data_IF_673572765729
#
_entry.id   IF_673572765729
#
_cell.length_a   1.000
_cell.length_b   1.000
_cell.length_c   1.000
_cell.angle_alpha   90.00
_cell.angle_beta   90.00
_cell.angle_gamma   90.00
#
_symmetry.space_group_name_H-M   'P 1'
#
loop_
_entity.id
_entity.type
_entity.pdbx_description
1 polymer ?
#
# COMPACT_ATOMS: atom_id res chain seq x y z
N UNK A 1 42.39 -10.24 -10.55
CA UNK A 1 41.49 -11.42 -9.62
C UNK A 1 40.74 -10.48 -8.73
N UNK A 2 39.28 -10.90 -8.85
CA UNK A 2 38.28 -10.33 -8.13
C UNK A 2 38.45 -11.41 -6.40
N UNK A 3 38.78 -10.95 -5.61
CA UNK A 3 38.57 -11.97 -4.00
C UNK A 3 37.02 -11.13 -3.51
N UNK A 4 35.87 -10.29 -4.01
CA UNK A 4 35.53 -10.53 -3.37
C UNK A 4 33.53 -11.47 -4.41
N UNK A 5 34.26 -11.77 -5.34
CA UNK A 5 33.27 -12.65 -6.07
C UNK A 5 32.45 -13.67 -5.02
N UNK A 6 31.70 -14.12 -4.99
CA UNK A 6 30.48 -14.76 -4.33
C UNK A 6 30.95 -16.11 -5.08
N UNK A 7 31.92 -16.78 -4.55
CA UNK A 7 32.32 -18.18 -5.41
C UNK A 7 31.38 -19.30 -5.07
N UNK A 8 30.73 -19.53 -4.26
CA UNK A 8 29.14 -20.67 -4.09
C UNK A 8 28.34 -20.20 -5.01
N UNK A 9 28.47 -18.80 -5.54
CA UNK A 9 27.45 -18.76 -6.52
C UNK A 9 27.40 -18.44 -7.67
N UNK A 10 28.71 -17.71 -7.72
CA UNK A 10 29.32 -18.40 -9.25
C UNK A 10 29.51 -19.59 -9.93
N UNK A 11 29.98 -20.34 -9.27
CA UNK A 11 30.27 -22.32 -9.16
C UNK A 11 29.07 -22.57 -9.47
N UNK A 12 27.84 -22.59 -8.89
CA UNK A 12 26.52 -22.81 -9.30
C UNK A 12 26.15 -22.98 -10.76
N UNK A 13 26.32 -21.20 -10.59
CA UNK A 13 25.82 -20.89 -11.94
C UNK A 13 26.30 -21.65 -13.41
N UNK A 14 27.72 -21.58 -12.91
CA UNK A 14 28.69 -21.59 -14.45
C UNK A 14 28.68 -23.83 -14.31
N UNK A 15 28.31 -24.15 -13.36
CA UNK A 15 28.25 -25.54 -13.27
C UNK A 15 26.55 -25.71 -14.11
N UNK A 16 25.71 -24.75 -13.45
CA UNK A 16 23.95 -25.04 -14.55
C UNK A 16 24.83 -24.55 -16.34
N UNK A 17 25.27 -23.76 -16.77
CA UNK A 17 25.12 -23.48 -17.78
C UNK A 17 26.21 -24.31 -18.29
N UNK A 18 27.07 -25.16 -18.33
CA UNK A 18 27.77 -26.55 -18.40
C UNK A 18 26.75 -27.47 -18.32
N UNK A 19 25.94 -27.61 -17.55
CA UNK A 19 24.76 -29.05 -17.16
C UNK A 19 23.97 -28.82 -18.36
N UNK A 20 23.10 -27.65 -18.87
CA UNK A 20 22.10 -27.08 -19.16
C UNK A 20 22.53 -26.79 -21.04
N UNK A 21 23.89 -26.56 -21.37
CA UNK A 21 23.92 -26.39 -22.47
C UNK A 21 23.16 -25.47 -22.84
N UNK A 22 22.82 -23.95 -21.83
CA UNK A 22 21.78 -22.96 -22.37
C UNK A 22 22.83 -21.87 -21.57
N UNK A 23 22.28 -20.54 -22.16
CA UNK A 23 23.07 -19.11 -21.48
C UNK A 23 22.31 -19.13 -20.01
N UNK A 24 22.84 -18.27 -19.18
CA UNK A 24 22.14 -18.16 -18.02
C UNK A 24 22.31 -16.58 -17.75
N UNK A 25 21.18 -15.76 -17.25
CA UNK A 25 21.66 -14.51 -16.97
C UNK A 25 21.00 -14.23 -15.77
N UNK A 26 22.24 -12.59 -15.19
CA UNK A 26 21.68 -11.83 -13.94
C UNK A 26 21.46 -10.72 -14.37
N UNK A 27 20.94 -9.89 -13.84
CA UNK A 27 20.58 -8.65 -14.23
C UNK A 27 20.79 -8.52 -12.66
N UNK A 28 21.41 -6.65 -12.55
CA UNK A 28 21.73 -5.47 -11.96
C UNK A 28 20.84 -5.72 -10.78
N UNK A 29 19.51 -5.77 -11.05
CA UNK A 29 18.45 -5.89 -9.89
C UNK A 29 18.63 -6.94 -8.63
N UNK A 30 19.02 -8.32 -9.43
CA UNK A 30 19.27 -8.65 -8.45
C UNK A 30 20.65 -9.25 -7.96
N UNK A 31 21.53 -8.67 -8.73
CA UNK A 31 23.00 -8.47 -8.09
C UNK A 31 23.98 -7.00 -8.50
N UNK A 32 23.55 -6.02 -7.82
CA UNK A 32 24.67 -4.98 -8.25
C UNK A 32 25.31 -5.02 -9.55
N UNK A 33 26.22 -5.59 -8.92
CA UNK A 33 27.32 -5.84 -9.43
C UNK A 33 28.39 -7.15 -9.13
N UNK A 34 28.66 -8.06 -10.26
CA UNK A 34 29.19 -9.34 -10.03
C UNK A 34 31.11 -8.85 -9.67
N UNK A 35 31.46 -8.03 -10.90
CA UNK A 35 32.98 -7.57 -10.58
C UNK A 35 33.17 -6.10 -10.16
N UNK A 36 33.88 -6.01 -9.27
CA UNK A 36 34.09 -4.73 -9.12
C UNK A 36 34.95 -4.00 -10.06
N UNK A 37 34.21 -3.12 -10.76
CA UNK A 37 34.96 -2.46 -12.24
C UNK A 37 34.26 -1.34 -11.78
N UNK A 38 35.03 -0.38 -11.64
CA UNK A 38 34.89 1.30 -11.50
C UNK A 38 34.24 1.69 -13.05
N UNK A 39 33.15 2.58 -12.69
CA UNK A 39 32.80 3.37 -14.15
C UNK A 39 33.56 4.54 -13.81
N UNK A 40 33.90 4.79 -15.57
CA UNK A 40 34.13 6.26 -16.03
C UNK A 40 32.94 6.74 -16.26
N UNK A 41 31.75 7.11 -15.86
CA UNK A 41 31.33 7.79 -16.54
C UNK A 41 30.80 9.30 -15.34
N UNK A 42 30.28 10.37 -15.86
CA UNK A 42 30.03 11.23 -14.86
C UNK A 42 29.10 11.18 -14.43
N UNK A 43 28.12 10.14 -13.88
CA UNK A 43 26.65 10.46 -12.94
C UNK A 43 27.57 9.90 -11.50
N UNK A 44 27.67 10.61 -10.44
CA UNK A 44 27.47 10.48 -8.97
C UNK A 44 26.48 9.60 -8.73
N UNK A 45 26.67 8.61 -8.63
CA UNK A 45 25.77 7.56 -7.80
C UNK A 45 26.74 7.33 -6.87
N UNK A 46 25.81 6.50 -6.09
CA UNK A 46 26.35 6.45 -4.49
C UNK A 46 27.29 5.08 -4.73
N UNK A 47 27.65 4.32 -5.50
CA UNK A 47 28.59 3.26 -5.78
C UNK A 47 29.50 3.42 -6.80
N UNK A 48 30.87 3.08 -6.05
CA UNK A 48 32.22 3.28 -6.82
C UNK A 48 31.76 2.19 -8.35
N UNK A 49 31.27 1.53 -8.04
CA UNK A 49 31.27 0.41 -9.30
C UNK A 49 30.26 0.41 -10.13
N UNK A 50 30.34 -0.03 -11.69
CA UNK A 50 28.98 -0.13 -12.28
C UNK A 50 28.26 -1.30 -12.07
N UNK A 51 26.80 -0.89 -11.97
CA UNK A 51 25.81 -1.50 -11.98
C UNK A 51 26.24 -2.56 -13.21
N UNK A 52 25.94 -3.77 -13.36
CA UNK A 52 26.41 -4.50 -14.51
C UNK A 52 25.00 -6.14 -14.53
N UNK A 53 25.02 -6.19 -16.21
CA UNK A 53 24.36 -6.95 -16.25
C UNK A 53 25.10 -8.28 -16.82
N UNK A 54 24.80 -9.33 -16.66
CA UNK A 54 25.81 -10.75 -16.77
C UNK A 54 25.59 -11.30 -17.41
N UNK A 55 25.59 -12.27 -18.87
CA UNK A 55 25.11 -13.15 -19.50
C UNK A 55 26.56 -14.46 -19.34
N UNK A 56 26.38 -15.48 -18.92
CA UNK A 56 26.91 -17.17 -19.18
C UNK A 56 26.77 -17.60 -20.62
N UNK A 57 27.53 -17.52 -21.26
CA UNK A 57 27.53 -18.67 -22.17
C UNK A 57 28.37 -19.39 -22.34
N UNK A 58 27.97 -21.05 -22.46
CA UNK A 58 28.68 -21.96 -22.64
C UNK A 58 29.25 -21.67 -24.30
N UNK A 59 30.55 -22.02 -23.83
CA UNK A 59 31.65 -22.10 -25.54
C UNK A 59 32.31 -23.74 -24.88
N UNK A 60 31.80 -23.92 -26.45
CA UNK A 60 32.63 -25.46 -27.01
C UNK A 60 33.97 -25.39 -27.77
N UNK A 61 34.92 -25.57 -27.18
CA UNK A 61 36.28 -25.66 -27.86
C UNK A 61 36.61 -26.89 -28.44
N UNK A 62 36.88 -27.00 -29.66
CA UNK A 62 37.51 -27.94 -30.71
C UNK A 62 38.64 -29.43 -30.03
N UNK A 63 38.95 -28.60 -28.87
CA UNK A 63 39.89 -29.53 -28.17
C UNK A 63 39.10 -30.40 -26.95
N UNK A 64 37.49 -29.93 -26.93
CA UNK A 64 37.10 -30.69 -25.94
C UNK A 64 36.99 -30.35 -24.34
N UNK A 65 37.45 -29.05 -24.39
CA UNK A 65 37.01 -28.53 -23.02
C UNK A 65 35.86 -27.31 -23.04
N UNK A 66 35.84 -27.55 -22.09
CA UNK A 66 34.07 -26.84 -21.69
C UNK A 66 34.57 -25.44 -20.75
N UNK A 67 34.37 -23.98 -21.93
CA UNK A 67 34.61 -22.62 -20.88
C UNK A 67 33.19 -21.89 -21.45
N UNK A 68 33.35 -20.97 -20.43
CA UNK A 68 31.99 -20.12 -20.05
C UNK A 68 32.80 -18.52 -20.72
N UNK A 69 32.24 -18.40 -21.72
CA UNK A 69 32.17 -16.57 -22.19
C UNK A 69 31.11 -16.05 -20.95
N UNK A 70 31.82 -15.03 -20.08
CA UNK A 70 30.84 -14.00 -19.18
C UNK A 70 31.35 -12.72 -19.97
N UNK A 71 29.78 -12.12 -20.61
CA UNK A 71 29.37 -11.05 -21.00
C UNK A 71 29.05 -10.16 -20.07
N UNK A 72 29.94 -8.99 -19.61
CA UNK A 72 29.34 -7.50 -18.77
C UNK A 72 29.07 -6.80 -19.44
N UNK A 73 28.08 -5.95 -19.39
CA UNK A 73 27.20 -4.61 -20.01
C UNK A 73 27.23 -3.90 -18.40
N UNK A 74 27.60 -3.05 -18.76
CA UNK A 74 27.58 -1.49 -17.69
C UNK A 74 26.52 -0.84 -18.48
N UNK A 75 25.68 -1.43 -17.39
CA UNK A 75 24.00 -0.41 -16.95
C UNK A 75 23.77 0.60 -15.84
N UNK A 76 24.82 1.09 -15.70
CA UNK A 76 24.85 2.27 -14.33
C UNK A 76 24.27 2.99 -14.71
N UNK A 77 23.69 3.92 -15.84
CA UNK A 77 22.90 4.73 -16.38
C UNK A 77 21.79 4.19 -15.86
N UNK A 78 20.88 2.90 -16.30
CA UNK A 78 19.78 3.08 -16.83
C UNK A 78 19.13 2.48 -14.80
N UNK A 79 20.03 1.83 -14.07
CA UNK A 79 20.03 1.35 -13.07
C UNK A 79 19.66 3.02 -11.94
N UNK A 80 20.76 4.02 -12.34
CA UNK A 80 20.62 5.16 -11.95
C UNK A 80 19.21 5.73 -12.25
N UNK A 81 18.81 5.77 -13.49
CA UNK A 81 18.18 6.70 -14.12
C UNK A 81 16.66 6.05 -13.55
N UNK A 82 16.38 4.67 -13.37
CA UNK A 82 15.46 3.65 -12.69
C UNK A 82 15.27 3.70 -11.91
N UNK A 83 16.20 4.45 -10.63
CA UNK A 83 16.35 4.64 -9.54
C UNK A 83 15.67 6.12 -9.37
N UNK A 84 16.50 6.87 -9.57
CA UNK A 84 15.53 8.26 -9.58
C UNK A 84 14.30 8.51 -10.47
N UNK A 85 13.67 7.50 -11.03
CA UNK A 85 12.62 7.70 -11.56
C UNK A 85 11.30 7.30 -10.70
N UNK A 86 11.56 6.33 -10.01
CA UNK A 86 11.41 5.34 -8.75
C UNK A 86 10.79 6.18 -7.50
N UNK A 87 11.92 7.26 -7.17
CA UNK A 87 12.19 7.90 -6.26
C UNK A 87 11.22 9.02 -6.78
N UNK A 88 10.87 10.05 -7.58
CA UNK A 88 10.47 11.24 -8.49
C UNK A 88 8.87 10.72 -8.27
N UNK A 89 8.51 9.17 -8.54
CA UNK A 89 7.28 9.02 -8.62
C UNK A 89 7.07 8.39 -6.74
N UNK A 90 7.61 7.65 -6.35
CA UNK A 90 7.46 7.74 -4.59
C UNK A 90 7.09 9.71 -4.32
N UNK A 91 7.93 10.59 -4.79
CA UNK A 91 7.82 11.80 -3.98
C UNK A 91 6.30 12.52 -4.35
N UNK A 92 6.41 11.73 -6.12
CA UNK A 92 4.75 12.54 -6.33
C UNK A 92 3.71 11.98 -5.75
N UNK A 93 3.46 10.51 -5.52
CA UNK A 93 2.81 9.63 -4.65
C UNK A 93 2.64 10.19 -2.98
N UNK A 94 3.73 10.90 -2.77
CA UNK A 94 3.63 11.62 -1.05
C UNK A 94 2.99 12.56 -1.41
N UNK A 95 3.65 13.92 -1.91
CA UNK A 95 2.71 15.22 -2.42
C UNK A 95 1.37 14.99 -2.89
N UNK A 96 0.54 13.80 -3.20
CA UNK A 96 -0.74 13.54 -3.37
C UNK A 96 -1.75 13.57 -2.36
N UNK A 97 -2.01 14.06 -1.71
CA UNK A 97 -3.09 13.91 -0.62
C UNK A 97 -4.48 13.24 -0.24
N UNK A 98 -4.72 13.48 -1.49
CA UNK A 98 -6.47 12.81 -2.09
C UNK A 98 -6.36 11.68 -2.89
N UNK A 99 -7.44 10.44 -2.36
CA UNK A 99 -7.41 9.77 -3.18
C UNK A 99 -8.46 9.80 -4.62
N UNK A 100 -7.55 9.45 -5.74
CA UNK A 100 -8.18 9.65 -7.32
C UNK A 100 -9.39 9.42 -7.47
N UNK A 101 -10.06 8.70 -6.99
CA UNK A 101 -11.37 8.17 -7.42
C UNK A 101 -12.47 8.86 -5.82
N UNK A 102 -12.30 9.26 -4.78
CA UNK A 102 -13.17 9.13 -3.94
C UNK A 102 -13.00 11.04 -3.71
N UNK A 103 -11.94 11.17 -3.71
CA UNK A 103 -11.55 12.84 -3.74
C UNK A 103 -11.44 12.89 -2.12
N UNK A 104 -11.15 11.97 -1.26
CA UNK A 104 -11.37 11.93 0.00
C UNK A 104 -10.06 12.23 0.45
N UNK A 105 -9.24 12.28 1.73
CA UNK A 105 -7.73 11.92 1.94
C UNK A 105 -7.56 10.48 1.60
N UNK A 106 -6.57 10.14 0.93
CA UNK A 106 -5.79 8.87 0.94
C UNK A 106 -5.16 8.20 1.90
N UNK A 107 -5.20 6.66 1.88
CA UNK A 107 -4.76 6.28 3.39
C UNK A 107 -3.17 6.76 4.12
N UNK A 108 -2.33 7.03 3.36
CA UNK A 108 -0.65 7.83 3.60
C UNK A 108 -1.20 8.84 4.46
N UNK A 109 -2.07 10.07 4.11
CA UNK A 109 -2.11 11.36 4.57
C UNK A 109 -3.18 11.25 5.63
N UNK A 110 -4.29 10.03 5.51
CA UNK A 110 -4.86 10.06 6.94
C UNK A 110 -4.05 9.30 7.90
N UNK A 111 -3.18 8.10 7.51
CA UNK A 111 -2.70 8.10 9.02
C UNK A 111 -1.54 9.40 9.27
N UNK A 112 -0.69 9.70 8.77
CA UNK A 112 -0.40 10.94 9.07
C UNK A 112 -0.99 11.91 9.84
N UNK A 113 -2.56 11.74 9.52
CA UNK A 113 -3.20 12.87 10.06
C UNK A 113 -3.65 11.91 11.86
N UNK A 114 -3.62 10.97 11.97
CA UNK A 114 -3.98 10.06 12.84
C UNK A 114 -2.98 9.90 13.98
N UNK A 115 -1.62 10.48 13.26
CA UNK A 115 -0.44 10.24 14.19
C UNK A 115 -0.50 11.36 14.75
N UNK A 116 -0.58 12.27 14.67
CA UNK A 116 -0.31 13.85 14.70
C UNK A 116 -1.86 14.41 15.55
N UNK A 117 -3.19 13.66 15.61
CA UNK A 117 -4.01 13.57 16.61
C UNK A 117 -4.13 12.80 17.42
N UNK A 118 -3.25 12.14 17.44
CA UNK A 118 -3.24 10.55 18.75
C UNK A 118 -1.99 11.33 19.60
N UNK A 119 -1.07 11.98 19.28
CA UNK A 119 -0.34 12.30 20.28
C UNK A 119 -0.37 13.35 20.59
N UNK A 120 -1.45 14.35 20.20
CA UNK A 120 -1.91 15.96 20.21
C UNK A 120 -3.20 15.39 21.54
N UNK A 121 -3.87 14.00 21.23
CA UNK A 121 -4.68 14.08 22.58
C UNK A 121 -3.85 13.65 23.47
N UNK A 122 -3.31 12.38 23.60
CA UNK A 122 -2.31 12.21 24.34
C UNK A 122 -1.60 13.10 25.10
N UNK A 123 -1.00 14.15 24.43
CA UNK A 123 -0.19 15.59 25.49
C UNK A 123 -1.73 16.83 26.29
N UNK A 124 -2.52 16.35 25.29
CA UNK A 124 -3.60 17.32 26.00
C UNK A 124 -4.64 16.51 26.93
N UNK A 125 -4.94 15.44 26.98
CA UNK A 125 -5.77 14.68 27.33
C UNK A 125 -7.24 14.59 26.98
N UNK A 126 -7.25 14.97 25.42
CA UNK A 126 -8.44 15.08 24.99
C UNK A 126 -8.50 13.50 24.48
N UNK A 127 -10.58 13.52 23.83
CA UNK A 127 -10.43 12.70 23.37
C UNK A 127 -10.40 12.33 22.00
N UNK A 128 -10.19 11.21 21.50
CA UNK A 128 -10.00 10.91 20.01
C UNK A 128 -10.61 9.91 19.92
N UNK A 129 -11.29 9.67 18.90
CA UNK A 129 -12.10 8.16 18.17
C UNK A 129 -11.91 8.26 17.26
N UNK A 130 -11.99 6.72 16.46
CA UNK A 130 -11.29 6.35 15.70
C UNK A 130 -12.87 5.44 14.75
N UNK A 131 -13.59 5.91 13.64
CA UNK A 131 -14.77 4.66 13.08
C UNK A 131 -13.57 4.24 11.80
N UNK A 132 -13.96 3.69 11.53
CA UNK A 132 -13.58 2.29 10.39
C UNK A 132 -14.85 1.49 9.87
N UNK A 133 -14.61 1.52 8.32
CA UNK A 133 -16.46 1.18 7.73
C UNK A 133 -15.66 0.23 6.66
N UNK A 134 -16.51 -1.11 6.75
CA UNK A 134 -16.30 -1.24 4.95
C UNK A 134 -17.88 -1.86 4.68
N UNK A 135 -17.97 -1.35 3.06
CA UNK A 135 -19.15 -1.72 2.35
C UNK A 135 -19.19 -2.86 2.24
N UNK A 136 -20.89 -3.64 2.77
CA UNK A 136 -21.20 -5.01 2.79
C UNK A 136 -21.42 -5.19 1.64
N UNK A 137 -20.72 -6.70 1.11
CA UNK A 137 -20.78 -7.47 0.11
C UNK A 137 -20.25 -6.58 -1.46
N UNK A 138 -19.30 -5.56 -1.36
CA UNK A 138 -18.87 -5.04 -2.29
C UNK A 138 -18.00 -5.87 -3.07
N UNK A 139 -17.58 -6.81 -2.82
CA UNK A 139 -17.38 -8.07 -4.20
C UNK A 139 -18.05 -8.08 -4.82
N UNK A 140 -19.66 -9.06 -4.40
CA UNK A 140 -20.44 -9.57 -4.99
C UNK A 140 -21.29 -8.21 -6.07
N UNK A 141 -21.31 -6.69 -5.29
CA UNK A 141 -21.67 -5.39 -6.33
C UNK A 141 -20.79 -5.63 -7.67
N UNK A 142 -19.76 -5.45 -7.33
CA UNK A 142 -18.51 -5.27 -8.59
C UNK A 142 -19.61 -6.31 -9.36
N UNK A 143 -19.31 -7.81 -9.20
CA UNK A 143 -19.40 -9.07 -10.20
C UNK A 143 -21.34 -8.66 -10.68
N UNK A 144 -21.87 -8.10 -9.95
CA UNK A 144 -23.29 -7.70 -10.53
C UNK A 144 -22.96 -6.28 -11.55
N UNK A 145 -22.58 -5.15 -11.28
CA UNK A 145 -22.69 -4.41 -11.65
C UNK A 145 -21.29 -3.97 -12.38
N UNK A 146 -20.08 -4.55 -12.49
CA UNK A 146 -18.97 -4.15 -13.10
C UNK A 146 -18.19 -3.58 -12.13
N UNK A 147 -16.81 -2.87 -12.25
CA UNK A 147 -16.44 -2.46 -11.75
C UNK A 147 -16.65 -0.55 -11.80
N UNK A 148 -17.16 -0.39 -12.67
CA UNK A 148 -18.07 1.30 -12.87
C UNK A 148 -19.14 1.17 -12.23
N UNK A 149 -20.05 0.05 -11.70
CA UNK A 149 -21.07 0.70 -10.76
C UNK A 149 -20.04 0.59 -9.60
N UNK A 150 -19.62 -0.28 -9.02
CA UNK A 150 -18.44 -0.06 -7.81
C UNK A 150 -17.71 0.96 -7.60
N UNK A 151 -17.53 2.10 -8.71
CA UNK A 151 -16.86 2.98 -8.64
C UNK A 151 -17.39 3.83 -8.08
N UNK A 152 -18.90 4.12 -8.67
CA UNK A 152 -19.82 5.19 -8.08
C UNK A 152 -20.28 4.94 -7.06
N UNK A 153 -20.12 4.24 -6.42
CA UNK A 153 -20.91 3.05 -4.99
C UNK A 153 -19.52 4.16 -3.85
N UNK A 154 -18.85 3.53 -4.31
CA UNK A 154 -17.13 4.57 -3.67
C UNK A 154 -17.78 6.12 -3.75
N UNK A 155 -17.99 6.74 -4.69
CA UNK A 155 -17.66 8.19 -5.42
C UNK A 155 -19.15 8.54 -4.42
N UNK A 156 -20.31 7.74 -4.47
CA UNK A 156 -21.44 8.68 -3.61
C UNK A 156 -21.36 8.32 -1.98
N UNK A 157 -20.60 7.46 -1.91
CA UNK A 157 -20.75 7.17 -0.32
C UNK A 157 -19.58 8.07 0.09
N UNK A 158 -18.06 7.87 -0.39
CA UNK A 158 -17.47 9.36 -0.09
C UNK A 158 -18.31 10.67 0.46
N UNK A 159 -19.20 10.97 -0.90
CA UNK A 159 -19.59 12.44 -0.83
C UNK A 159 -21.30 12.10 0.20
N UNK A 160 -21.62 11.08 0.70
CA UNK A 160 -22.80 11.66 1.40
C UNK A 160 -22.11 11.77 3.17
N UNK A 161 -21.15 10.57 3.33
CA UNK A 161 -20.05 10.29 4.12
C UNK A 161 -19.35 11.73 4.54
N UNK A 162 -19.14 13.09 3.50
CA UNK A 162 -18.16 14.20 3.51
C UNK A 162 -19.35 15.19 3.86
N UNK A 163 -20.59 14.71 4.03
CA UNK A 163 -21.55 16.03 4.12
C UNK A 163 -22.34 15.59 5.15
N UNK A 164 -21.84 14.85 6.07
CA UNK A 164 -22.25 14.42 7.49
C UNK A 164 -21.46 14.76 8.74
N UNK A 165 -20.39 15.28 8.22
CA UNK A 165 -19.25 15.35 8.64
C UNK A 165 -18.65 16.91 9.07
N UNK A 166 -18.16 17.11 10.25
CA UNK A 166 -18.18 18.59 10.68
C UNK A 166 -16.64 18.69 10.19
N UNK A 167 -16.20 19.99 10.08
CA UNK A 167 -14.90 20.88 9.70
C UNK A 167 -13.68 19.92 10.47
N UNK A 168 -13.72 19.93 12.05
CA UNK A 168 -12.45 19.13 11.94
C UNK A 168 -12.38 17.83 12.12
N UNK A 169 -13.16 16.62 11.66
CA UNK A 169 -13.15 15.35 11.22
C UNK A 169 -12.23 15.42 9.92
N UNK A 170 -11.29 14.34 9.96
CA UNK A 170 -10.82 14.05 8.84
C UNK A 170 -11.38 12.08 8.10
N UNK A 171 -11.46 12.66 7.27
CA UNK A 171 -11.83 11.34 6.39
C UNK A 171 -11.48 10.80 5.39
N UNK A 172 -10.58 9.61 5.26
CA UNK A 172 -9.80 9.11 4.10
C UNK A 172 -10.82 7.62 3.72
N UNK A 173 -9.97 6.62 2.66
CA UNK A 173 -10.52 5.62 2.18
C UNK A 173 -8.86 4.94 2.23
N UNK A 174 -8.68 3.72 3.31
CA UNK A 174 -7.86 3.22 3.96
C UNK A 174 -7.48 2.08 3.09
N UNK A 175 -8.60 1.46 2.39
CA UNK A 175 -7.92 0.36 1.70
C UNK A 175 -9.32 0.15 0.25
N UNK A 176 -9.43 -0.85 -0.56
CA UNK A 176 -10.23 -1.03 -1.61
C UNK A 176 -12.11 -0.27 -1.66
N UNK A 177 -12.48 -0.96 -0.57
CA UNK A 177 -14.02 -0.79 0.10
C UNK A 177 -14.04 -0.17 1.63
N UNK A 178 -12.69 0.12 2.50
CA UNK A 178 -12.46 0.28 3.70
C UNK A 178 -12.75 2.01 3.83
N UNK A 179 -13.36 2.68 4.63
CA UNK A 179 -12.92 3.93 4.81
C UNK A 179 -12.92 4.34 6.52
N UNK A 180 -11.79 5.21 6.24
CA UNK A 180 -11.59 5.63 8.68
C UNK A 180 -11.73 7.03 8.58
N UNK A 181 -12.40 7.37 9.82
CA UNK A 181 -12.64 8.72 9.71
C UNK A 181 -11.90 8.76 11.66
N UNK A 182 -11.43 10.24 11.69
CA UNK A 182 -10.79 10.50 12.49
C UNK A 182 -11.91 11.38 13.33
N UNK A 183 -11.95 11.48 14.31
CA UNK A 183 -13.04 12.31 15.35
C UNK A 183 -12.44 13.06 16.86
N UNK A 184 -11.75 13.56 16.11
CA UNK A 184 -10.83 14.93 17.18
C UNK A 184 -11.89 14.90 18.35
N UNK A 185 -11.53 15.19 19.73
CA UNK A 185 -11.93 15.98 20.75
C UNK A 185 -13.92 15.30 20.74
N UNK A 186 -13.11 13.67 21.01
CA UNK A 186 -14.75 12.63 20.28
C UNK A 186 -14.64 12.25 21.80
N UNK A 187 -15.45 11.58 22.91
CA UNK A 187 -15.77 10.29 23.47
C UNK A 187 -16.55 9.18 22.59
N UNK A 188 -16.90 8.23 23.47
CA UNK A 188 -16.95 6.73 23.05
C UNK A 188 -18.79 7.08 22.74
N UNK A 189 -19.56 7.81 22.58
CA UNK A 189 -20.92 7.90 22.79
C UNK A 189 -20.99 9.01 21.55
N UNK A 190 -20.16 10.15 21.79
CA UNK A 190 -19.97 10.78 20.22
C UNK A 190 -19.53 10.17 19.31
N UNK A 191 -18.92 9.14 19.29
CA UNK A 191 -18.00 7.76 18.26
C UNK A 191 -19.45 6.98 17.51
N UNK A 192 -20.27 6.88 18.59
CA UNK A 192 -21.64 6.01 18.54
C UNK A 192 -22.57 5.95 17.64
N UNK A 193 -22.50 8.00 18.12
CA UNK A 193 -23.73 8.53 17.88
C UNK A 193 -22.98 8.85 16.37
N UNK A 194 -22.27 9.37 15.39
CA UNK A 194 -21.52 9.36 14.19
C UNK A 194 -21.60 8.11 13.67
N UNK A 195 -21.19 6.97 13.88
CA UNK A 195 -20.93 5.85 13.27
C UNK A 195 -22.34 5.09 13.12
N UNK A 196 -23.14 5.03 14.12
CA UNK A 196 -24.80 4.92 13.96
C UNK A 196 -24.93 5.91 12.33
N UNK A 197 -25.31 7.40 12.44
CA UNK A 197 -25.68 8.43 11.88
C UNK A 197 -24.71 7.92 9.87
N UNK A 198 -23.60 7.43 10.42
CA UNK A 198 -23.27 6.90 8.88
C UNK A 198 -23.51 5.68 8.16
N UNK A 199 -23.73 4.81 9.47
CA UNK A 199 -24.42 3.45 8.60
C UNK A 199 -25.60 3.72 8.01
N UNK A 200 -26.22 4.23 9.34
CA UNK A 200 -28.04 4.66 8.69
C UNK A 200 -28.29 5.31 7.17
N UNK A 201 -27.18 6.24 7.16
CA UNK A 201 -26.75 7.14 6.04
C UNK A 201 -26.51 6.28 4.68
N UNK A 202 -25.56 5.46 4.69
CA UNK A 202 -24.98 4.65 3.77
C UNK A 202 -26.34 3.55 3.07
N UNK A 203 -26.83 2.92 4.30
CA UNK A 203 -28.13 2.04 3.83
C UNK A 203 -29.73 2.69 3.68
N UNK A 204 -29.53 4.02 3.31
CA UNK A 204 -30.75 4.76 2.91
C UNK A 204 -30.60 5.45 1.67
N UNK A 205 -28.91 5.54 1.25
CA UNK A 205 -28.71 6.35 -0.09
C UNK A 205 -28.82 4.99 -1.06
N UNK A 206 -29.62 5.72 -1.87
CA UNK A 206 -30.13 4.96 -3.52
C UNK A 206 -28.60 5.86 -4.30
N UNK A 207 -28.05 4.74 -5.22
CA UNK A 207 -27.30 5.11 -6.12
C UNK A 207 -27.56 4.65 -7.65
N UNK A 208 -27.63 5.62 -8.28
CA UNK A 208 -28.44 5.56 -9.56
C UNK A 208 -27.06 5.15 -10.79
N UNK A 209 -27.43 4.39 -11.13
CA UNK A 209 -26.25 3.19 -12.06
C UNK A 209 -27.14 2.96 -13.64
N UNK A 210 -26.92 3.50 -14.57
CA UNK A 210 -27.41 3.00 -15.92
C UNK A 210 -29.38 2.41 -16.07
N UNK A 211 -30.18 3.52 -15.02
CA UNK A 211 -31.43 3.05 -14.39
C UNK A 211 -31.60 2.03 -14.05
N UNK A 212 -30.47 1.52 -12.91
CA UNK A 212 -30.70 0.52 -11.49
C UNK A 212 -30.57 1.16 -10.72
N UNK A 213 -31.23 1.11 -9.20
CA UNK A 213 -31.32 1.73 -8.21
C UNK A 213 -30.03 0.69 -7.61
N UNK A 214 -29.13 0.48 -6.79
CA UNK A 214 -28.27 0.13 -6.01
C UNK A 214 -28.43 0.73 -4.70
N UNK A 215 -28.29 -0.35 -3.97
CA UNK A 215 -28.42 0.11 -2.36
C UNK A 215 -27.07 -0.47 -1.51
N UNK A 216 -26.64 -0.67 -0.90
CA UNK A 216 -25.12 -0.43 -0.13
C UNK A 216 -25.47 -0.49 1.49
N UNK A 217 -24.87 -1.43 2.02
CA UNK A 217 -24.85 -1.58 3.00
C UNK A 217 -23.75 -1.37 4.18
N UNK A 218 -23.15 -1.18 5.35
CA UNK A 218 -21.75 -1.02 6.05
C UNK A 218 -21.77 -1.56 7.27
N UNK A 219 -20.67 -2.15 7.43
CA UNK A 219 -20.22 -2.70 8.50
C UNK A 219 -19.21 -1.41 9.44
N UNK A 220 -19.30 -1.29 10.48
CA UNK A 220 -18.71 -0.13 11.02
C UNK A 220 -18.13 -0.51 12.62
N UNK A 221 -16.97 -0.16 12.57
CA UNK A 221 -16.21 -0.65 13.84
C UNK A 221 -15.66 0.90 14.46
N UNK A 222 -16.04 1.02 15.72
CA UNK A 222 -15.42 2.54 16.72
C UNK A 222 -14.48 2.21 17.93
N UNK A 223 -13.84 2.68 17.68
CA UNK A 223 -12.81 2.89 19.05
C UNK A 223 -12.54 4.56 19.87
N UNK A 224 -12.14 4.61 20.62
CA UNK A 224 -11.23 5.60 21.38
C UNK A 224 -9.93 5.26 22.21
N UNK A 225 -9.09 6.23 22.27
CA UNK A 225 -7.74 5.99 22.21
C UNK A 225 -7.62 5.83 24.33
N UNK A 226 -7.35 4.48 24.27
CA UNK A 226 -7.12 3.95 25.68
C UNK A 226 -6.10 4.78 26.57
N UNK A 227 -6.30 4.09 27.85
CA UNK A 227 -5.12 4.49 28.58
C UNK A 227 -3.43 4.02 28.16
N UNK A 228 -4.30 2.37 27.87
CA UNK A 228 -3.25 1.38 27.14
C UNK A 228 -2.65 1.49 25.91
N UNK A 229 -3.49 2.28 25.15
CA UNK A 229 -2.63 2.40 23.65
C UNK A 229 -1.00 3.49 23.29
N UNK A 230 -0.30 2.78 23.52
CA UNK A 230 1.28 3.30 23.20
C UNK A 230 1.27 4.40 21.73
N UNK A 231 0.41 3.78 20.90
CA UNK A 231 0.90 3.97 18.83
C UNK A 231 -0.64 4.58 18.87
N UNK A 232 -0.58 4.83 17.86
CA UNK A 232 -1.90 5.15 16.89
C UNK A 232 -2.39 3.89 16.22
N UNK A 233 -0.91 3.20 15.94
CA UNK A 233 -1.39 1.14 15.55
C UNK A 233 -2.06 0.60 16.52
N UNK A 234 -2.29 1.07 17.44
CA UNK A 234 -2.88 0.29 18.84
C UNK A 234 -4.07 0.48 18.76
N UNK A 235 -4.48 2.17 18.41
CA UNK A 235 -5.81 2.74 18.23
C UNK A 235 -6.64 1.97 16.53
N UNK A 236 -5.84 1.94 15.50
CA UNK A 236 -6.53 1.20 14.62
C UNK A 236 -6.88 -0.64 14.66
N UNK A 237 -5.70 -1.02 15.02
CA UNK A 237 -5.61 -2.46 15.47
C UNK A 237 -6.99 -2.60 16.30
N UNK A 238 -7.57 -1.64 17.51
CA UNK A 238 -9.20 -1.52 18.02
C UNK A 238 -9.71 -1.69 17.32
N UNK A 239 -9.83 -0.63 16.56
CA UNK A 239 -10.90 -0.54 15.53
C UNK A 239 -11.21 -1.54 14.69
N UNK A 240 -10.31 -2.15 14.00
CA UNK A 240 -10.11 -3.08 12.81
C UNK A 240 -11.01 -4.24 14.13
N UNK A 241 -10.47 -4.82 14.97
CA UNK A 241 -10.97 -5.69 15.85
C UNK A 241 -12.84 -5.74 15.46
N UNK A 242 -13.15 -4.15 15.97
CA UNK A 242 -14.76 -3.93 16.49
C UNK A 242 -15.16 -4.20 14.78
N UNK A 243 -14.45 -3.44 13.69
CA UNK A 243 -15.31 -3.68 12.07
C UNK A 243 -15.56 -5.61 11.75
N UNK A 244 -14.52 -6.28 12.61
CA UNK A 244 -14.59 -7.93 11.66
C UNK A 244 -15.77 -8.07 12.80
N UNK A 245 -15.94 -7.72 14.47
CA UNK A 245 -17.29 -8.59 14.71
C UNK A 245 -18.35 -7.65 14.42
N UNK A 246 -18.20 -6.37 13.59
CA UNK A 246 -19.59 -6.19 13.32
C UNK A 246 -19.78 -7.12 11.78
N UNK A 247 -18.76 -7.66 10.90
CA UNK A 247 -19.03 -8.42 10.10
C UNK A 247 -19.64 -9.45 10.25
N UNK A 248 -18.75 -10.17 11.18
CA UNK A 248 -19.30 -11.59 11.95
C UNK A 248 -20.98 -11.45 12.80
N UNK A 249 -21.35 -10.09 13.18
CA UNK A 249 -22.07 -10.47 14.00
C UNK A 249 -23.67 -9.95 12.74
N UNK A 250 -23.48 -9.80 11.36
CA UNK A 250 -24.58 -10.14 10.89
C UNK A 250 -24.31 -8.94 9.59
N UNK A 251 -23.60 -8.24 9.68
CA UNK A 251 -22.87 -6.97 8.86
C UNK A 251 -24.28 -5.43 9.13
N UNK A 252 -24.06 -4.74 8.56
CA UNK A 252 -25.14 -3.31 8.75
C UNK A 252 -25.14 -2.95 9.83
N UNK A 253 -24.52 -3.02 10.81
CA UNK A 253 -24.11 -2.75 12.32
C UNK A 253 -22.78 -2.13 12.85
N UNK A 254 -23.17 -1.17 13.85
CA UNK A 254 -21.84 -0.88 14.50
C UNK A 254 -21.35 -1.69 15.89
N UNK A 255 -20.16 -1.73 16.00
CA UNK A 255 -19.49 -2.08 16.75
C UNK A 255 -18.02 -2.01 17.38
N UNK A 256 -18.34 -1.79 18.87
CA UNK A 256 -17.16 -0.76 19.58
C UNK A 256 -16.26 -1.77 19.86
N UNK A 257 -14.61 -1.49 19.71
CA UNK A 257 -13.63 -2.09 20.89
C UNK A 257 -14.02 -2.14 22.31
N UNK A 258 -14.04 -3.60 23.38
CA UNK A 258 -14.19 -3.94 24.46
C UNK A 258 -12.82 -3.27 24.88
#
# INVERSE_FOLDING_TARGET
>A
VFPELPQKWLKRKVESVFQLKSQSFCSWEQRHHLFELQHTRPISTNSHFMAQNCTFLPLEQNDGSDNVCILIEDVTDVCHYQTMLNKTLEELAQANRIDGLTQIFNRKHWEECLEKEFYRARRYKHGLALIMFDLDHFKLLNDTYGHLGGDLVLIETAKVISSLLRLGDLFGRYGGEEFAIILPNTDIVGALDVAERIRVAISKNVINFQDIEIKVTASVGAAVIGKEDNRYEDLISNTDVALYDAKGSGRNIVCVAK
#
